data_IF_871446354328
#
_entry.id   IF_871446354328
#
_cell.length_a   1.000
_cell.length_b   1.000
_cell.length_c   1.000
_cell.angle_alpha   90.00
_cell.angle_beta   90.00
_cell.angle_gamma   90.00
#
_symmetry.space_group_name_H-M   'P 1'
#
loop_
_entity.id
_entity.type
_entity.pdbx_description
1 polymer ?
#
# COMPACT_ATOMS: atom_id res chain seq x y z
N UNK A 1 9.13 -1.49 9.07
CA UNK A 1 8.26 -2.48 9.21
C UNK A 1 7.30 -2.38 9.20
N UNK A 2 6.27 -2.82 8.49
CA UNK A 2 4.57 -2.21 8.20
C UNK A 2 3.91 -1.80 9.53
N UNK A 3 3.25 -0.81 9.35
CA UNK A 3 2.28 -0.01 10.68
C UNK A 3 1.47 -1.71 11.43
N UNK A 4 1.05 -2.77 10.06
CA UNK A 4 0.40 -3.43 10.36
C UNK A 4 0.73 -4.98 11.35
N UNK A 5 2.49 -4.63 11.29
CA UNK A 5 3.43 -5.63 11.71
C UNK A 5 3.44 -5.50 13.63
N UNK A 6 3.37 -3.83 13.90
CA UNK A 6 3.63 -3.47 15.18
C UNK A 6 2.13 -3.92 16.02
N UNK A 7 0.96 -3.57 15.11
CA UNK A 7 -0.38 -3.89 15.63
C UNK A 7 -0.64 -5.35 15.85
N UNK A 8 -0.36 -6.18 14.94
CA UNK A 8 -0.02 -7.80 14.75
C UNK A 8 0.82 -7.86 15.84
N UNK A 9 2.05 -7.95 16.43
CA UNK A 9 2.82 -7.93 17.56
C UNK A 9 2.52 -7.54 18.91
N UNK A 10 1.64 -6.34 19.19
CA UNK A 10 0.96 -6.09 20.04
C UNK A 10 -0.24 -6.83 20.88
N UNK A 11 -0.90 -7.44 19.97
CA UNK A 11 -2.14 -8.68 20.00
C UNK A 11 -1.63 -9.43 20.03
N UNK A 12 -0.16 -10.75 19.43
CA UNK A 12 0.24 -11.48 19.90
C UNK A 12 0.84 -11.58 20.94
N UNK A 13 1.63 -10.35 21.64
CA UNK A 13 1.80 -10.06 22.97
C UNK A 13 0.75 -10.40 24.49
N UNK A 14 0.23 -9.21 24.19
CA UNK A 14 -1.17 -9.48 24.71
C UNK A 14 -2.13 -10.94 25.01
N UNK A 15 -2.09 -11.39 24.14
CA UNK A 15 -2.70 -12.69 24.07
C UNK A 15 -1.83 -14.14 24.86
N UNK A 16 -0.58 -13.83 24.65
CA UNK A 16 -0.06 -14.81 25.35
C UNK A 16 0.70 -14.26 26.36
N UNK A 17 0.51 -12.99 27.10
CA UNK A 17 0.51 -12.29 28.59
C UNK A 17 -0.72 -12.72 28.97
N UNK A 18 -1.87 -12.82 28.37
CA UNK A 18 -3.66 -13.20 28.95
C UNK A 18 -3.23 -14.63 29.12
N UNK A 19 -2.64 -15.41 28.48
CA UNK A 19 -2.84 -17.37 28.38
C UNK A 19 -1.79 -17.19 30.06
N UNK A 20 -0.97 -16.81 29.97
CA UNK A 20 0.11 -17.12 31.43
C UNK A 20 -0.40 -16.26 32.27
N UNK A 21 -1.59 -15.26 32.48
CA UNK A 21 -2.08 -15.20 33.75
C UNK A 21 -3.04 -15.92 34.32
N UNK A 22 -3.83 -16.53 32.71
CA UNK A 22 -4.62 -17.75 33.41
C UNK A 22 -4.29 -18.79 34.18
N UNK A 23 -2.93 -19.23 33.49
CA UNK A 23 -2.57 -20.57 34.08
C UNK A 23 -1.88 -20.43 35.37
N UNK A 24 -1.63 -19.09 35.68
CA UNK A 24 -0.98 -19.03 37.14
C UNK A 24 -2.11 -18.61 38.29
N UNK A 25 -3.55 -18.77 37.68
CA UNK A 25 -4.57 -18.67 38.30
C UNK A 25 -5.02 -17.05 38.97
N UNK A 26 -4.40 -16.02 38.08
CA UNK A 26 -4.25 -14.33 38.07
C UNK A 26 -5.90 -14.03 38.35
N UNK A 27 -5.75 -13.03 39.72
CA UNK A 27 -7.24 -12.35 40.47
C UNK A 27 -8.04 -12.14 38.58
N UNK A 28 -9.00 -12.10 39.11
CA UNK A 28 -10.41 -11.74 38.13
C UNK A 28 -10.18 -10.69 38.08
N UNK A 29 -9.73 -8.93 38.53
CA UNK A 29 -9.85 -8.02 38.31
C UNK A 29 -8.40 -7.64 36.88
N UNK A 30 -7.30 -8.82 36.96
CA UNK A 30 -6.40 -8.32 36.56
C UNK A 30 -6.63 -9.32 35.30
N UNK A 31 -7.06 -10.70 35.01
CA UNK A 31 -7.88 -11.24 33.59
C UNK A 31 -8.84 -9.94 33.28
N UNK A 32 -9.44 -9.54 33.82
CA UNK A 32 -10.57 -8.86 32.81
C UNK A 32 -10.00 -7.42 32.37
N UNK A 33 -8.77 -7.04 33.02
CA UNK A 33 -8.01 -5.65 32.44
C UNK A 33 -6.98 -6.28 31.43
N UNK A 34 -6.60 -7.38 31.67
CA UNK A 34 -5.85 -7.99 30.44
C UNK A 34 -7.22 -8.44 29.03
N UNK A 35 -7.85 -8.59 29.24
CA UNK A 35 -9.05 -9.08 27.95
C UNK A 35 -9.26 -7.70 27.66
N UNK A 36 -9.56 -6.79 28.29
CA UNK A 36 -9.97 -5.15 27.76
C UNK A 36 -8.80 -4.84 26.67
N UNK A 37 -7.61 -4.92 27.31
CA UNK A 37 -6.42 -4.47 26.46
C UNK A 37 -5.87 -5.27 25.50
N UNK A 38 -6.26 -6.79 25.34
CA UNK A 38 -6.49 -7.50 24.14
C UNK A 38 -7.64 -7.04 23.15
N UNK A 39 -8.92 -6.63 23.79
CA UNK A 39 -9.90 -5.95 22.85
C UNK A 39 -9.33 -5.28 22.31
N UNK A 40 -8.88 -3.99 22.90
CA UNK A 40 -8.42 -2.81 22.05
C UNK A 40 -7.59 -3.21 21.33
N UNK A 41 -6.40 -3.60 21.44
CA UNK A 41 -5.41 -4.34 20.34
C UNK A 41 -6.18 -4.53 19.27
N UNK A 42 -7.20 -5.75 19.22
CA UNK A 42 -7.73 -6.43 17.80
C UNK A 42 -8.59 -4.73 17.11
N UNK A 43 -9.21 -3.62 17.76
CA UNK A 43 -10.03 -2.80 18.13
C UNK A 43 -8.98 -1.97 16.63
N UNK A 44 -8.09 -1.65 17.43
CA UNK A 44 -6.99 -0.87 16.73
C UNK A 44 -6.19 -1.25 14.94
N UNK A 45 -6.60 -2.99 15.22
CA UNK A 45 -5.48 -3.64 13.82
C UNK A 45 -6.87 -3.37 12.61
N UNK A 46 -7.81 -3.34 12.99
CA UNK A 46 -9.11 -3.41 12.29
C UNK A 46 -9.69 -1.63 12.11
N UNK A 47 -9.79 -1.01 12.89
CA UNK A 47 -9.96 0.99 12.84
C UNK A 47 -9.63 1.11 13.68
N UNK A 48 -8.31 1.45 13.78
CA UNK A 48 -7.52 2.42 14.52
C UNK A 48 -8.26 3.82 14.99
N UNK A 49 -8.23 4.37 16.15
CA UNK A 49 -9.46 5.39 16.35
C UNK A 49 -10.45 5.49 15.82
N UNK A 50 -11.07 4.31 15.90
CA UNK A 50 -12.54 4.11 15.66
C UNK A 50 -13.56 4.28 17.31
N UNK A 51 -12.52 4.11 18.51
CA UNK A 51 -12.89 4.13 19.84
C UNK A 51 -11.91 4.38 20.59
N UNK A 52 -12.27 5.68 21.21
CA UNK A 52 -10.63 6.25 22.08
C UNK A 52 -9.93 6.74 21.70
N UNK A 53 -8.33 7.02 21.60
CA UNK A 53 -7.27 7.66 20.88
C UNK A 53 -6.43 6.34 20.63
N UNK A 54 -5.87 6.59 19.22
CA UNK A 54 -5.73 5.79 18.22
C UNK A 54 -4.16 5.76 18.62
N UNK A 55 -3.81 4.24 18.60
CA UNK A 55 -2.77 4.19 18.85
C UNK A 55 -1.51 4.11 17.57
N UNK A 56 -0.53 5.36 18.53
CA UNK A 56 0.55 6.07 17.53
C UNK A 56 1.78 4.92 17.96
N UNK A 57 2.83 5.23 16.81
CA UNK A 57 3.79 4.69 16.66
C UNK A 57 4.66 5.69 17.19
N UNK A 58 6.08 5.51 16.97
CA UNK A 58 7.30 6.51 16.74
C UNK A 58 7.27 7.95 16.03
N UNK A 59 6.97 9.14 16.83
CA UNK A 59 7.40 10.11 16.46
C UNK A 59 5.31 10.36 16.55
N UNK A 60 4.56 10.01 17.63
CA UNK A 60 3.22 10.35 17.47
C UNK A 60 2.17 10.17 16.45
N UNK A 61 2.45 9.38 15.51
CA UNK A 61 1.86 9.18 14.34
C UNK A 61 0.78 8.09 14.51
N UNK A 62 0.20 8.01 14.15
CA UNK A 62 -0.65 6.83 14.17
C UNK A 62 -0.85 6.09 13.22
N UNK A 63 -0.98 4.44 13.04
CA UNK A 63 -0.56 3.90 12.87
C UNK A 63 -1.78 3.62 11.77
N UNK A 64 -1.66 2.80 10.63
CA UNK A 64 -2.90 2.97 9.88
C UNK A 64 -3.16 1.39 10.26
N UNK A 65 -4.43 1.27 9.84
CA UNK A 65 -5.17 0.14 10.30
C UNK A 65 -5.52 -0.62 9.01
N UNK A 66 -5.87 -2.08 9.20
CA UNK A 66 -7.08 -2.46 7.82
C UNK A 66 -7.59 -1.70 7.25
N UNK A 67 -8.75 -1.20 7.80
CA UNK A 67 -9.78 -0.16 7.30
C UNK A 67 -8.97 1.36 6.70
N UNK A 68 -7.91 1.88 7.51
CA UNK A 68 -7.47 2.25 6.66
C UNK A 68 -6.85 2.61 5.35
N UNK A 69 -6.28 0.85 5.14
CA UNK A 69 -5.42 0.41 3.58
C UNK A 69 -6.71 0.53 3.01
N UNK A 70 -7.47 0.34 3.17
CA UNK A 70 -8.86 0.41 2.63
C UNK A 70 -9.10 1.33 1.73
N UNK A 71 -9.72 2.51 2.97
CA UNK A 71 -10.47 3.71 2.26
C UNK A 71 -9.79 4.59 2.30
N UNK A 72 -10.28 6.20 2.05
CA UNK A 72 -9.32 6.81 1.35
C UNK A 72 -8.94 7.84 -0.09
N UNK A 73 -8.24 8.21 0.14
CA UNK A 73 -7.50 8.78 -1.33
C UNK A 73 -5.94 8.08 -1.74
N UNK A 74 -5.18 7.32 -0.30
CA UNK A 74 -4.33 6.79 -0.50
C UNK A 74 -4.27 5.44 -0.32
N UNK A 75 -5.91 4.90 -0.25
CA UNK A 75 -6.33 3.72 0.05
C UNK A 75 -6.31 2.82 -1.05
N UNK A 76 -6.76 1.39 -1.26
CA UNK A 76 -6.42 0.61 -2.20
C UNK A 76 -7.03 0.76 -3.27
N UNK A 77 -8.46 0.63 -2.85
CA UNK A 77 -9.34 0.74 -3.61
C UNK A 77 -9.23 2.26 -4.45
N UNK A 78 -9.10 3.33 -4.57
CA UNK A 78 -8.65 4.33 -5.11
C UNK A 78 -7.55 4.66 -5.98
N UNK A 79 -6.28 4.41 -5.06
CA UNK A 79 -4.80 4.53 -5.47
C UNK A 79 -4.39 2.99 -6.77
N UNK A 80 -5.05 1.41 -6.27
CA UNK A 80 -4.49 0.48 -6.50
C UNK A 80 -5.58 -0.18 -8.14
N UNK A 81 -6.91 -0.09 -7.68
CA UNK A 81 -7.63 -0.53 -8.48
C UNK A 81 -8.20 0.75 -9.43
N UNK A 82 -8.68 1.76 -9.43
CA UNK A 82 -8.62 2.36 -10.39
C UNK A 82 -7.58 3.12 -10.81
N UNK A 83 -6.66 3.24 -10.74
CA UNK A 83 -5.68 3.66 -10.85
C UNK A 83 -4.42 2.81 -11.01
N UNK A 84 -3.81 2.27 -12.12
CA UNK A 84 -2.58 1.43 -12.11
C UNK A 84 -1.50 2.20 -12.72
N UNK A 85 0.03 2.06 -12.33
CA UNK A 85 1.05 2.16 -13.25
C UNK A 85 0.70 1.27 -14.41
N UNK A 86 1.33 1.53 -15.87
CA UNK A 86 1.05 0.74 -16.60
C UNK A 86 2.39 0.71 -18.02
N UNK A 87 2.88 -0.21 -18.16
CA UNK A 87 3.96 -0.41 -18.95
C UNK A 87 3.93 0.39 -20.26
N UNK A 88 4.84 0.31 -20.93
CA UNK A 88 4.67 1.28 -22.67
C UNK A 88 4.17 2.67 -22.58
N UNK A 89 4.51 3.07 -21.32
CA UNK A 89 4.39 4.59 -21.01
C UNK A 89 5.24 5.61 -21.30
N UNK A 90 5.51 6.68 -21.56
CA UNK A 90 6.38 7.94 -21.45
C UNK A 90 5.72 9.22 -20.95
N UNK A 91 6.46 10.09 -20.39
CA UNK A 91 6.60 11.46 -20.28
C UNK A 91 7.13 12.44 -21.10
N UNK A 92 7.32 13.64 -21.93
CA UNK A 92 7.97 13.87 -21.79
C UNK A 92 7.53 15.80 -21.97
N UNK A 93 8.24 16.69 -22.25
CA UNK A 93 8.12 18.57 -22.46
C UNK A 93 7.37 18.54 -23.64
N UNK A 94 5.92 19.36 -23.66
CA UNK A 94 5.72 19.36 -24.84
C UNK A 94 5.92 20.74 -25.43
N UNK A 95 6.23 20.63 -26.90
CA UNK A 95 7.02 22.13 -27.62
C UNK A 95 5.85 21.96 -28.83
N UNK A 96 6.10 23.20 -29.52
CA UNK A 96 4.81 24.00 -30.98
C UNK A 96 6.02 22.98 -32.04
N UNK A 97 4.92 22.29 -32.51
CA UNK A 97 5.46 22.44 -33.83
C UNK A 97 4.34 22.58 -34.87
N UNK A 98 4.11 23.50 -35.58
CA UNK A 98 3.11 24.39 -36.26
C UNK A 98 3.44 23.84 -37.69
N UNK A 99 4.04 22.90 -38.29
CA UNK A 99 4.35 22.31 -39.34
C UNK A 99 3.49 20.61 -39.32
N UNK A 100 2.95 20.60 -38.12
CA UNK A 100 2.09 18.84 -37.95
C UNK A 100 0.52 19.71 -37.95
N UNK A 101 0.10 18.50 -38.51
CA UNK A 101 -1.11 18.63 -39.13
C UNK A 101 -1.94 17.87 -37.71
N UNK A 102 -3.32 18.09 -37.62
CA UNK A 102 -4.34 17.84 -36.57
C UNK A 102 -4.10 16.63 -35.96
N UNK A 103 -3.89 15.56 -36.68
CA UNK A 103 -3.91 14.11 -36.22
C UNK A 103 -2.60 13.65 -36.02
N UNK A 104 -1.45 13.92 -36.17
CA UNK A 104 -0.09 13.87 -36.03
C UNK A 104 0.74 14.63 -34.25
N UNK A 105 1.77 13.75 -34.23
CA UNK A 105 2.02 14.48 -32.70
C UNK A 105 4.06 14.15 -32.96
N UNK A 106 4.40 15.07 -32.61
CA UNK A 106 6.00 14.28 -32.58
C UNK A 106 6.65 13.57 -31.66
N UNK A 107 7.17 12.72 -32.00
CA UNK A 107 7.33 11.90 -30.55
C UNK A 107 8.87 11.88 -31.13
N UNK A 108 9.81 11.93 -29.57
CA UNK A 108 11.32 12.06 -29.58
C UNK A 108 12.11 10.25 -30.08
N UNK A 109 12.93 9.94 -31.06
CA UNK A 109 13.08 8.85 -31.07
C UNK A 109 13.75 7.84 -30.58
N UNK A 110 14.40 8.19 -29.29
CA UNK A 110 14.46 7.28 -27.77
C UNK A 110 13.35 7.02 -27.28
N UNK A 111 12.65 7.74 -26.78
CA UNK A 111 11.29 7.47 -26.45
C UNK A 111 10.80 6.46 -27.76
N UNK A 112 10.76 6.83 -28.74
CA UNK A 112 9.76 5.29 -29.80
C UNK A 112 10.48 4.78 -29.82
N UNK A 113 11.80 4.19 -29.94
CA UNK A 113 12.24 2.53 -29.38
C UNK A 113 12.23 2.18 -28.35
N UNK A 114 12.11 2.99 -27.11
CA UNK A 114 11.78 2.00 -25.80
C UNK A 114 10.14 1.51 -25.84
N UNK A 115 9.21 2.50 -26.25
CA UNK A 115 7.71 2.20 -26.19
C UNK A 115 7.50 0.60 -28.06
N UNK A 116 8.32 1.29 -28.00
CA UNK A 116 8.35 0.29 -29.66
C UNK A 116 9.10 -0.70 -29.75
N UNK A 117 9.81 -1.41 -28.92
CA UNK A 117 10.81 -2.06 -28.78
C UNK A 117 10.38 -3.33 -29.17
N UNK A 118 9.51 -4.06 -28.43
CA UNK A 118 8.90 -5.48 -29.03
C UNK A 118 8.71 -5.39 -30.33
N UNK A 119 7.84 -4.64 -30.73
CA UNK A 119 7.49 -4.50 -32.45
C UNK A 119 8.63 -4.48 -33.04
N UNK A 120 9.82 -3.81 -32.96
CA UNK A 120 11.12 -3.53 -33.68
C UNK A 120 11.78 -4.91 -33.60
N UNK A 121 12.12 -5.51 -32.48
CA UNK A 121 12.72 -6.91 -32.08
C UNK A 121 11.77 -7.57 -33.10
N UNK A 122 10.77 -8.06 -33.25
CA UNK A 122 9.80 -8.84 -33.71
C UNK A 122 10.14 -8.51 -35.04
N UNK A 123 10.44 -7.12 -35.86
CA UNK A 123 10.55 -7.32 -37.68
C UNK A 123 12.09 -7.58 -38.14
N UNK A 124 12.32 -7.08 -37.27
CA UNK A 124 14.34 -7.65 -36.90
C UNK A 124 14.68 -8.94 -37.16
N UNK A 125 13.59 -10.00 -36.62
CA UNK A 125 14.01 -11.12 -36.58
C UNK A 125 13.14 -11.82 -38.05
N UNK A 126 12.16 -10.91 -38.24
CA UNK A 126 11.63 -11.49 -39.65
C UNK A 126 12.29 -11.08 -41.13
N UNK A 127 12.86 -10.10 -40.90
CA UNK A 127 13.59 -9.55 -42.02
C UNK A 127 14.88 -10.50 -41.88
N UNK A 128 15.40 -11.08 -40.78
CA UNK A 128 16.54 -11.72 -40.90
C UNK A 128 17.97 -10.73 -40.71
N UNK A 129 17.90 -9.67 -39.82
CA UNK A 129 18.14 -8.36 -39.52
C UNK A 129 18.88 -8.21 -38.22
N UNK A 130 18.13 -9.47 -37.25
CA UNK A 130 18.43 -9.45 -35.57
C UNK A 130 20.05 -9.71 -35.05
#
# INVERSE_FOLDING_TARGET
TSDLNDLYRRIINRNNRLRRLLELGAPDIIVRNEKRMLQEAVDALIDNGRRGRPVTGPGNRPLKSLSDMLKGKSGRFRQNLLGKRVDYSGRSVIVVGPELKIYQCGLPKEMAIELFKPFVMKELVANGTA
#
